data_IF_263563403206
#
_entry.id   IF_263563403206
#
_cell.length_a   1.000
_cell.length_b   1.000
_cell.length_c   1.000
_cell.angle_alpha   90.00
_cell.angle_beta   90.00
_cell.angle_gamma   90.00
#
_symmetry.space_group_name_H-M   'P 1'
#
loop_
_entity.id
_entity.type
_entity.pdbx_description
1 polymer ?
#
# COMPACT_ATOMS: atom_id res chain seq x y z
N UNK A 1 -29.86 -0.25 -8.79
CA UNK A 1 -30.17 1.00 -8.88
C UNK A 1 -30.69 1.90 -8.15
N UNK A 2 -30.21 2.97 -6.99
CA UNK A 2 -30.59 3.20 -6.24
C UNK A 2 -31.46 4.19 -6.08
N UNK A 3 -32.41 4.96 -5.53
CA UNK A 3 -33.19 6.50 -5.24
C UNK A 3 -32.76 7.13 -4.14
N UNK A 4 -31.80 6.94 -3.71
CA UNK A 4 -30.81 7.93 -2.69
C UNK A 4 -29.64 7.86 -2.84
N UNK A 5 -29.28 9.46 -2.83
CA UNK A 5 -27.58 9.77 -2.80
C UNK A 5 -26.89 8.32 -2.75
N UNK A 6 -25.37 7.75 -2.94
CA UNK A 6 -24.71 7.04 -2.66
C UNK A 6 -22.85 7.79 -2.85
N UNK A 7 -22.48 7.42 -2.03
CA UNK A 7 -20.83 8.41 -1.75
C UNK A 7 -20.43 6.75 -2.32
N UNK A 8 -19.63 6.92 -2.99
CA UNK A 8 -18.18 5.76 -3.30
C UNK A 8 -16.76 6.67 -3.69
N UNK A 9 -16.13 6.00 -3.21
CA UNK A 9 -14.58 6.67 -2.78
C UNK A 9 -14.14 6.71 -4.66
N UNK A 10 -13.23 7.79 -4.74
CA UNK A 10 -12.65 8.42 -6.10
C UNK A 10 -11.78 7.04 -6.26
N UNK A 11 -11.35 7.93 -7.83
CA UNK A 11 -9.91 6.37 -7.79
C UNK A 11 -8.43 6.95 -7.76
N UNK A 12 -8.02 5.68 -6.80
CA UNK A 12 -6.64 5.64 -6.45
C UNK A 12 -5.90 4.94 -6.39
N UNK A 13 -4.29 5.10 -6.09
CA UNK A 13 -3.74 4.13 -6.61
C UNK A 13 -3.51 2.79 -5.49
N UNK A 14 -4.33 3.07 -4.64
CA UNK A 14 -4.51 1.77 -3.32
C UNK A 14 -5.51 1.43 -4.01
N UNK A 15 -6.01 1.54 -5.34
CA UNK A 15 -7.27 0.06 -5.85
C UNK A 15 -6.45 -0.55 -6.83
N UNK A 16 -4.50 -0.40 -6.72
CA UNK A 16 -3.75 -1.28 -7.53
C UNK A 16 -3.96 -2.47 -6.73
N UNK A 17 -4.31 -3.77 -7.49
CA UNK A 17 -4.39 -5.28 -6.87
C UNK A 17 -2.72 -5.23 -6.53
N UNK A 18 -1.49 -4.83 -7.83
CA UNK A 18 -0.53 -5.09 -8.03
C UNK A 18 -0.04 -5.01 -6.14
N UNK A 19 0.05 -4.12 -5.83
CA UNK A 19 0.52 -3.16 -4.63
C UNK A 19 0.41 -4.29 -3.84
N UNK A 20 -0.82 -4.16 -3.68
CA UNK A 20 -1.08 -4.90 -2.21
C UNK A 20 -0.77 -6.79 -1.80
N UNK A 21 -0.82 -7.17 -3.66
CA UNK A 21 -0.54 -8.60 -3.96
C UNK A 21 1.04 -8.48 -3.27
N UNK A 22 1.75 -7.45 -3.72
CA UNK A 22 2.97 -7.65 -3.39
C UNK A 22 3.43 -7.82 -2.34
N UNK A 23 2.88 -6.83 -1.42
CA UNK A 23 2.81 -6.77 -0.24
C UNK A 23 2.47 -8.03 0.74
N UNK A 24 1.60 -8.41 0.57
CA UNK A 24 0.98 -9.67 1.13
C UNK A 24 1.59 -10.80 0.90
N UNK A 25 2.52 -11.00 -0.61
CA UNK A 25 3.39 -12.31 -0.59
C UNK A 25 4.50 -12.04 -0.07
N UNK A 26 4.89 -10.64 0.10
CA UNK A 26 6.58 -10.39 0.52
C UNK A 26 6.46 -10.24 2.40
N UNK A 27 5.19 -10.01 2.95
CA UNK A 27 5.08 -10.39 4.04
C UNK A 27 4.88 -8.58 4.98
N UNK A 28 4.73 -7.70 4.22
CA UNK A 28 4.55 -6.21 4.59
C UNK A 28 3.10 -6.25 5.15
N UNK A 29 3.24 -5.36 6.05
CA UNK A 29 1.40 -5.47 6.80
C UNK A 29 1.33 -3.95 7.47
N UNK A 30 0.13 -3.62 7.12
CA UNK A 30 0.07 -2.07 7.24
C UNK A 30 -1.01 -1.98 7.98
N UNK A 31 -0.53 -2.25 9.67
CA UNK A 31 -1.57 -2.22 10.87
C UNK A 31 -1.60 -0.80 11.51
N UNK A 32 -1.29 -0.13 10.96
CA UNK A 32 -1.64 1.33 11.31
C UNK A 32 -3.32 2.46 11.38
N UNK A 33 -3.63 2.53 11.47
CA UNK A 33 -4.91 3.27 10.89
C UNK A 33 -5.20 4.29 10.25
N UNK A 34 -4.17 5.00 10.31
CA UNK A 34 -3.78 5.86 8.94
C UNK A 34 -3.82 5.28 7.68
N UNK A 35 -3.26 3.88 7.54
CA UNK A 35 -3.10 2.92 6.18
C UNK A 35 -4.13 1.76 6.13
N UNK A 36 -4.22 0.30 7.12
CA UNK A 36 -4.66 -0.16 6.67
C UNK A 36 -6.08 -0.49 6.17
N UNK A 37 -6.96 0.44 6.94
CA UNK A 37 -8.44 0.37 6.81
C UNK A 37 -8.81 1.43 5.86
N UNK A 38 -7.66 1.92 4.79
CA UNK A 38 -8.35 2.14 3.92
C UNK A 38 -7.77 1.22 2.85
N UNK A 39 -6.55 0.36 2.71
CA UNK A 39 -6.24 -0.45 1.65
C UNK A 39 -7.03 -1.09 2.07
N UNK A 40 -7.96 -1.93 2.96
CA UNK A 40 -8.79 -2.88 2.97
C UNK A 40 -9.65 -2.25 2.20
N UNK A 41 -10.77 -1.14 2.45
CA UNK A 41 -11.78 -0.51 1.68
C UNK A 41 -11.48 -0.28 0.66
N UNK A 42 -10.36 -0.24 0.18
CA UNK A 42 -10.08 -0.17 -1.70
C UNK A 42 -10.13 -1.81 -2.36
N UNK A 43 -9.88 -2.83 -1.58
CA UNK A 43 -10.00 -4.10 -2.20
C UNK A 43 -11.73 -4.18 -2.57
N UNK A 44 -12.68 -3.57 -1.68
CA UNK A 44 -13.63 -3.46 -2.77
C UNK A 44 -13.97 -3.14 -4.06
N UNK A 45 -13.12 -1.69 -4.39
CA UNK A 45 -12.77 -1.23 -5.39
C UNK A 45 -11.76 -2.30 -6.68
N UNK A 46 -11.33 -3.35 -6.38
CA UNK A 46 -11.25 -4.03 -7.40
C UNK A 46 -11.12 -5.06 -7.77
N UNK A 47 -11.08 -5.72 -8.80
CA UNK A 47 -12.09 -6.51 -9.74
C UNK A 47 -12.46 -7.84 -8.89
N UNK A 48 -13.45 -8.65 -8.79
CA UNK A 48 -13.37 -9.43 -8.16
C UNK A 48 -12.48 -11.08 -7.92
N UNK A 49 -11.60 -11.26 -9.32
CA UNK A 49 -10.42 -12.08 -9.39
C UNK A 49 -9.79 -11.25 -8.75
N UNK A 50 -8.85 -10.25 -8.67
CA UNK A 50 -7.98 -9.65 -8.29
C UNK A 50 -8.21 -9.83 -6.34
N UNK A 51 -9.15 -8.89 -6.17
CA UNK A 51 -9.39 -9.06 -4.03
C UNK A 51 -9.42 -10.59 -3.95
N UNK A 52 -9.68 -11.84 -4.33
CA UNK A 52 -9.67 -12.70 -4.24
C UNK A 52 -8.63 -13.57 -4.18
N UNK A 53 -7.59 -12.97 -4.90
CA UNK A 53 -6.12 -13.63 -4.98
C UNK A 53 -5.21 -12.78 -3.86
N UNK A 54 -5.68 -11.83 -3.62
CA UNK A 54 -5.12 -11.03 -2.14
C UNK A 54 -5.69 -11.66 -1.38
N UNK A 55 -6.85 -12.41 -1.08
CA UNK A 55 -7.34 -12.94 0.09
C UNK A 55 -6.99 -14.50 -0.10
N UNK A 56 -6.31 -15.04 -1.25
CA UNK A 56 -6.03 -16.05 -1.21
C UNK A 56 -4.33 -15.85 -0.51
N UNK A 57 -3.30 -14.77 -1.13
CA UNK A 57 -2.08 -14.54 -0.65
C UNK A 57 -2.16 -14.51 0.96
N UNK A 58 -3.07 -13.85 1.44
CA UNK A 58 -3.14 -13.43 3.09
C UNK A 58 -3.13 -14.86 3.71
N UNK A 59 -3.77 -16.04 3.01
CA UNK A 59 -3.77 -17.48 3.83
C UNK A 59 -2.51 -18.37 3.75
N UNK A 60 -1.42 -17.59 2.82
CA UNK A 60 -0.73 -18.30 2.69
C UNK A 60 0.53 -17.90 3.23
N UNK A 61 1.81 -18.69 3.83
CA UNK A 61 2.39 -18.10 4.64
C UNK A 61 3.57 -17.31 3.58
N UNK A 62 3.48 -15.96 4.42
CA UNK A 62 4.64 -14.98 3.81
C UNK A 62 5.85 -15.70 3.48
N UNK A 63 6.62 -14.74 2.23
CA UNK A 63 8.13 -15.12 2.44
C UNK A 63 8.84 -14.67 3.21
N UNK A 64 8.71 -13.50 4.21
CA UNK A 64 9.16 -12.75 5.13
C UNK A 64 9.28 -14.31 6.17
N UNK A 65 8.05 -14.84 6.32
CA UNK A 65 7.62 -15.56 7.41
C UNK A 65 8.66 -17.23 7.28
N UNK A 66 8.80 -17.34 6.03
CA UNK A 66 9.71 -18.46 5.40
C UNK A 66 11.12 -18.15 6.03
N UNK A 67 11.92 -16.84 5.21
CA UNK A 67 12.70 -16.28 5.07
C UNK A 67 13.85 -16.25 6.95
N UNK A 68 12.61 -15.80 7.15
CA UNK A 68 12.99 -15.32 9.01
C UNK A 68 13.57 -16.59 9.96
N UNK A 69 13.14 -18.34 9.66
CA UNK A 69 13.45 -19.07 10.15
C UNK A 69 14.79 -19.76 9.92
N UNK A 70 15.63 -18.74 9.34
CA UNK A 70 16.93 -19.05 9.20
C UNK A 70 17.94 -19.60 8.32
N UNK A 71 17.53 -20.19 6.91
CA UNK A 71 17.30 -20.99 5.79
C UNK A 71 18.21 -20.63 5.20
N UNK A 72 18.75 -19.12 4.59
CA UNK A 72 19.79 -18.81 3.67
C UNK A 72 19.84 -17.16 3.96
N UNK A 73 21.17 -16.79 3.96
CA UNK A 73 21.25 -15.42 4.18
C UNK A 73 21.03 -14.72 2.84
N UNK A 74 21.56 -15.56 1.69
CA UNK A 74 21.20 -14.86 0.06
C UNK A 74 19.35 -14.91 0.36
N UNK A 75 18.83 -15.86 0.48
CA UNK A 75 17.58 -15.73 1.11
C UNK A 75 16.74 -14.15 1.50
N UNK A 76 17.21 -13.82 2.56
CA UNK A 76 17.45 -12.71 3.40
C UNK A 76 17.95 -11.63 2.32
N UNK A 77 18.72 -11.72 2.15
CA UNK A 77 19.43 -10.26 0.93
C UNK A 77 18.36 -10.38 -0.01
N UNK A 78 18.31 -11.19 -0.85
CA UNK A 78 17.19 -11.32 -1.86
C UNK A 78 15.56 -10.70 -1.44
N UNK A 79 15.48 -10.93 -0.38
CA UNK A 79 14.18 -10.42 0.38
C UNK A 79 14.06 -9.05 0.87
N UNK A 80 15.23 -8.54 1.24
CA UNK A 80 15.26 -7.02 1.76
C UNK A 80 15.83 -6.08 0.54
N UNK A 81 16.48 -6.86 -0.40
CA UNK A 81 16.15 -6.08 -1.59
C UNK A 81 14.92 -5.73 -2.30
N UNK A 82 13.84 -6.90 -2.30
CA UNK A 82 12.74 -6.34 -2.64
C UNK A 82 12.00 -5.57 -1.98
N UNK A 83 12.11 -5.66 -0.96
CA UNK A 83 11.60 -4.18 0.27
C UNK A 83 11.96 -3.39 0.02
N UNK A 84 13.22 -2.67 0.01
CA UNK A 84 14.10 -1.77 -0.44
C UNK A 84 13.40 -1.02 -1.73
N UNK A 85 13.44 -1.64 -2.86
CA UNK A 85 12.84 -1.45 -3.91
C UNK A 85 11.17 -0.60 -4.07
N UNK A 86 10.31 -1.75 -3.68
CA UNK A 86 9.28 -1.32 -3.17
C UNK A 86 8.98 -0.47 -2.21
N UNK A 87 9.83 -0.05 -0.89
CA UNK A 87 10.54 1.55 -0.50
C UNK A 87 10.75 2.64 -1.26
N UNK A 88 12.10 2.22 -2.43
CA UNK A 88 12.13 2.97 -3.39
C UNK A 88 11.18 3.68 -4.36
N UNK A 89 10.08 2.97 -4.48
CA UNK A 89 9.02 2.93 -5.48
C UNK A 89 8.18 3.86 -4.97
N UNK A 90 7.71 3.65 -2.96
CA UNK A 90 6.83 4.63 -2.60
C UNK A 90 7.68 5.94 -2.41
N UNK A 91 8.67 6.15 -2.27
CA UNK A 91 9.66 6.88 -2.14
C UNK A 91 9.22 7.91 -3.58
N UNK A 92 9.64 7.34 -4.39
CA UNK A 92 9.13 7.99 -5.60
C UNK A 92 7.81 8.47 -6.19
N UNK A 93 6.73 7.83 -5.99
CA UNK A 93 5.95 8.02 -5.92
C UNK A 93 5.33 9.56 -5.13
N UNK A 94 5.55 9.35 -3.37
CA UNK A 94 5.48 10.51 -2.53
C UNK A 94 6.51 11.85 -3.58
N UNK A 95 7.12 11.73 -4.23
CA UNK A 95 7.84 13.17 -4.89
C UNK A 95 6.97 13.19 -5.94
N UNK A 96 6.44 12.15 -6.73
CA UNK A 96 5.32 12.88 -7.71
C UNK A 96 3.93 13.72 -7.05
N UNK A 97 3.43 12.79 -6.25
CA UNK A 97 2.38 13.38 -5.24
C UNK A 97 2.89 14.82 -5.04
N UNK A 98 3.80 15.28 -3.94
CA UNK A 98 4.17 16.14 -3.81
C UNK A 98 3.99 17.28 -4.89
N UNK A 99 4.62 16.72 -5.96
CA UNK A 99 5.53 17.89 -6.92
C UNK A 99 4.10 17.90 -7.76
N UNK A 100 2.67 17.19 -7.92
CA UNK A 100 1.61 17.63 -8.82
C UNK A 100 0.49 17.93 -7.89
N UNK A 101 0.11 17.87 -6.41
CA UNK A 101 -0.78 18.01 -6.07
C UNK A 101 0.01 19.24 -5.39
N UNK A 102 1.01 18.83 -4.46
CA UNK A 102 0.93 19.25 -3.14
C UNK A 102 1.33 20.86 -3.50
N UNK A 103 2.30 20.89 -4.74
CA UNK A 103 3.33 22.51 -4.98
C UNK A 103 2.14 22.70 -5.82
N UNK A 104 1.16 22.35 -6.07
CA UNK A 104 -0.04 22.95 -6.86
C UNK A 104 -0.74 23.61 -6.71
N UNK A 105 -1.20 23.34 -5.54
CA UNK A 105 -2.37 23.83 -4.50
C UNK A 105 -1.92 24.93 -3.69
N UNK A 106 -3.26 26.40 -3.85
CA UNK A 106 -2.98 27.11 -3.41
C UNK A 106 -2.92 27.09 -1.82
N UNK A 107 -2.56 28.30 -1.25
CA UNK A 107 -2.13 27.73 0.50
C UNK A 107 -3.46 27.78 1.13
N UNK A 108 -4.60 28.39 0.55
CA UNK A 108 -6.14 28.38 1.11
C UNK A 108 -6.67 26.83 1.00
N UNK A 109 -6.05 26.05 0.29
CA UNK A 109 -6.51 25.09 -0.18
C UNK A 109 -6.74 23.60 0.66
N UNK A 110 -7.56 22.95 1.25
CA UNK A 110 -7.92 21.54 1.49
C UNK A 110 -7.35 20.30 0.51
N UNK A 111 -5.85 19.75 0.68
CA UNK A 111 -5.72 19.25 -0.40
C UNK A 111 -5.62 17.63 0.45
N UNK A 112 -6.68 17.26 -0.20
CA UNK A 112 -7.35 15.85 0.37
C UNK A 112 -7.16 15.03 -1.48
N UNK A 113 -6.46 13.78 -0.98
CA UNK A 113 -6.48 12.54 -2.31
C UNK A 113 -7.73 12.17 -2.75
N UNK A 114 -7.71 11.96 -4.09
CA UNK A 114 -9.34 11.46 -5.09
C UNK A 114 -9.46 10.25 -4.09
N UNK A 115 -8.96 9.29 -3.50
CA UNK A 115 -9.60 8.74 -2.51
C UNK A 115 -10.08 8.96 -1.05
N UNK A 116 -10.05 10.25 -0.91
CA UNK A 116 -10.59 11.17 0.16
C UNK A 116 -9.91 10.55 1.63
N UNK A 117 -8.27 10.83 1.11
CA UNK A 117 -7.27 10.18 2.26
C UNK A 117 -6.54 12.01 2.59
N UNK A 118 -6.27 11.98 3.49
CA UNK A 118 -4.58 12.62 3.80
C UNK A 118 -3.98 11.99 3.17
N UNK A 119 -3.37 12.19 2.12
CA UNK A 119 -2.46 11.60 1.15
C UNK A 119 -1.32 11.10 1.58
N UNK A 120 -0.54 12.69 2.14
CA UNK A 120 0.74 12.73 3.32
C UNK A 120 0.95 11.91 3.95
N UNK A 121 -0.12 11.72 4.81
CA UNK A 121 0.05 10.95 5.85
C UNK A 121 0.12 9.68 5.51
N UNK A 122 -0.73 8.99 4.51
CA UNK A 122 -1.31 7.69 4.32
C UNK A 122 0.11 7.21 3.52
N UNK A 123 0.84 7.87 2.38
CA UNK A 123 2.21 7.74 1.75
C UNK A 123 3.52 7.95 2.46
N UNK A 124 3.16 8.42 3.48
CA UNK A 124 4.27 8.18 4.52
C UNK A 124 4.23 7.28 5.31
N UNK A 125 3.03 6.73 5.76
CA UNK A 125 2.79 6.11 7.08
C UNK A 125 2.78 4.52 6.13
N UNK A 126 2.57 4.22 4.81
CA UNK A 126 2.70 2.81 4.05
C UNK A 126 4.21 2.89 3.72
N UNK A 127 5.01 4.24 3.29
CA UNK A 127 6.68 3.83 3.28
C UNK A 127 6.92 3.22 4.30
N UNK A 128 7.12 4.21 5.75
CA UNK A 128 7.75 3.88 6.76
C UNK A 128 7.31 1.87 7.22
N UNK A 129 6.49 1.71 7.40
CA UNK A 129 5.95 0.47 7.29
C UNK A 129 6.75 -0.27 6.34
N UNK A 130 6.56 -0.32 5.09
CA UNK A 130 7.69 -0.92 4.64
C UNK A 130 9.01 -0.90 4.90
N UNK A 131 9.55 0.12 5.18
CA UNK A 131 11.07 -0.15 5.20
C UNK A 131 10.77 -0.82 6.74
N UNK A 132 9.97 -0.75 7.79
CA UNK A 132 9.74 -1.21 9.05
C UNK A 132 10.05 -2.72 8.38
N UNK A 133 9.60 -3.42 7.24
CA UNK A 133 9.39 -4.83 7.42
C UNK A 133 10.52 -5.13 6.83
N UNK A 134 11.85 -4.67 6.65
CA UNK A 134 13.18 -5.35 6.61
C UNK A 134 13.73 -6.50 7.64
N UNK A 135 14.24 -7.35 6.75
CA UNK A 135 14.48 -8.39 7.88
C UNK A 135 16.63 -8.54 8.85
N UNK A 136 15.95 -7.97 10.29
CA UNK A 136 17.59 -7.81 10.71
C UNK A 136 18.88 -9.32 10.03
#
# INVERSE_FOLDING_TARGET
VSDKPKVYIGGSAAQSSLLQSIDTAIGITHLHADSGPFLDEMQKYMPPPHRKFIKYLETQPSLKNYVEQGVSSELKDALNRCVSKLESFRKKHMQIVVHYILDQANDDDEVIGTGGTEFVNFLTRTKSETSGSLIP
#
